data_IF_012478829169
#
_entry.id   IF_012478829169
#
_cell.length_a   1.000
_cell.length_b   1.000
_cell.length_c   1.000
_cell.angle_alpha   90.00
_cell.angle_beta   90.00
_cell.angle_gamma   90.00
#
_symmetry.space_group_name_H-M   'P 1'
#
loop_
_entity.id
_entity.type
_entity.pdbx_description
1 polymer ?
#
# COMPACT_ATOMS: atom_id res chain seq x y z
N UNK A 1 2.04 11.33 -15.98
CA UNK A 1 0.97 10.25 -16.62
C UNK A 1 1.83 9.84 -17.76
N UNK A 2 2.70 9.91 -18.71
CA UNK A 2 3.66 9.74 -19.80
C UNK A 2 3.72 8.10 -19.07
N UNK A 3 5.02 8.15 -18.24
CA UNK A 3 5.26 6.45 -17.33
C UNK A 3 4.35 5.48 -16.96
N UNK A 4 3.06 6.32 -16.84
CA UNK A 4 1.67 4.87 -16.62
C UNK A 4 1.26 4.80 -17.91
N UNK A 5 1.28 5.47 -18.81
CA UNK A 5 1.03 5.14 -20.25
C UNK A 5 1.69 4.21 -21.10
N UNK A 6 3.53 4.40 -20.94
CA UNK A 6 4.30 3.50 -21.58
C UNK A 6 4.14 1.88 -20.23
N UNK A 7 3.67 1.83 -18.83
CA UNK A 7 3.84 0.62 -18.12
C UNK A 7 2.33 -0.14 -18.95
N UNK A 8 1.04 0.70 -19.07
CA UNK A 8 0.15 0.21 -19.14
C UNK A 8 -0.15 -0.61 -20.80
N UNK A 9 0.85 -0.32 -21.48
CA UNK A 9 1.10 -0.88 -22.78
C UNK A 9 1.70 -2.15 -22.93
N UNK A 10 1.92 -2.39 -21.69
CA UNK A 10 2.65 -3.75 -21.34
C UNK A 10 1.77 -4.71 -21.39
N UNK A 11 0.18 -4.19 -20.67
CA UNK A 11 -0.72 -5.19 -20.51
C UNK A 11 -1.85 -4.86 -21.49
N UNK A 12 -1.78 -5.14 -22.41
CA UNK A 12 -2.52 -5.10 -24.00
C UNK A 12 -4.00 -5.91 -23.36
N UNK A 13 -4.39 -6.75 -22.64
CA UNK A 13 -5.63 -7.35 -22.46
C UNK A 13 -6.40 -6.18 -21.46
N UNK A 14 -6.26 -4.94 -20.91
CA UNK A 14 -7.16 -4.54 -20.64
C UNK A 14 -7.81 -3.45 -21.30
N UNK A 15 -9.16 -3.58 -21.27
CA UNK A 15 -10.22 -3.35 -21.93
C UNK A 15 -9.85 -1.43 -22.27
N UNK A 16 -10.55 -0.75 -23.16
CA UNK A 16 -10.39 0.54 -23.31
C UNK A 16 -10.61 1.09 -22.65
N UNK A 17 -12.46 0.79 -22.09
CA UNK A 17 -12.87 1.67 -20.84
C UNK A 17 -12.34 1.93 -19.34
N UNK A 18 -11.33 0.86 -19.37
CA UNK A 18 -10.73 0.46 -18.20
C UNK A 18 -9.28 1.59 -18.38
N UNK A 19 -8.72 1.64 -19.42
CA UNK A 19 -7.33 2.97 -19.90
C UNK A 19 -8.22 3.60 -19.69
N UNK A 20 -9.28 4.26 -20.39
CA UNK A 20 -9.74 5.76 -20.34
C UNK A 20 -10.15 5.96 -18.88
N UNK A 21 -10.86 5.23 -18.14
CA UNK A 21 -11.27 5.28 -16.64
C UNK A 21 -9.67 5.90 -16.01
N UNK A 22 -8.90 4.83 -15.98
CA UNK A 22 -7.11 5.04 -15.28
C UNK A 22 -6.63 6.06 -15.48
N UNK A 23 -6.63 6.12 -16.83
CA UNK A 23 -6.15 8.08 -17.33
C UNK A 23 -7.00 9.58 -17.03
N UNK A 24 -8.00 9.24 -16.94
CA UNK A 24 -8.74 10.13 -16.05
C UNK A 24 -8.22 10.66 -14.75
N UNK A 25 -8.39 9.57 -13.87
CA UNK A 25 -7.78 9.19 -12.34
C UNK A 25 -6.65 9.69 -12.30
N UNK A 26 -5.79 9.45 -13.06
CA UNK A 26 -4.43 10.06 -12.82
C UNK A 26 -4.43 11.48 -13.12
N UNK A 27 -5.52 12.33 -14.23
CA UNK A 27 -4.77 13.72 -14.63
C UNK A 27 -5.31 14.06 -13.73
N UNK A 28 -6.74 13.73 -12.82
CA UNK A 28 -7.22 14.39 -11.66
C UNK A 28 -5.92 14.66 -10.51
N UNK A 29 -4.68 14.01 -10.39
CA UNK A 29 -3.72 13.75 -8.95
C UNK A 29 -2.63 14.64 -10.03
N UNK A 30 -2.71 15.68 -10.50
CA UNK A 30 -1.25 16.64 -10.78
C UNK A 30 -1.41 17.36 -10.01
N UNK A 31 0.00 17.62 -8.89
CA UNK A 31 0.16 18.38 -8.07
C UNK A 31 -0.28 20.12 -7.94
N UNK A 32 -0.01 20.20 -9.44
CA UNK A 32 -0.38 21.65 -10.01
C UNK A 32 -1.84 21.93 -9.92
N UNK A 33 -2.92 21.15 -10.07
CA UNK A 33 -4.24 21.14 -10.10
C UNK A 33 -4.84 20.89 -7.88
N UNK A 34 -4.24 20.49 -8.07
CA UNK A 34 -3.96 20.63 -6.47
C UNK A 34 -3.86 21.70 -5.63
N UNK A 35 -3.03 22.57 -5.58
CA UNK A 35 -2.57 23.58 -5.29
C UNK A 35 -3.28 24.82 -5.74
N UNK A 36 -3.91 24.77 -7.36
CA UNK A 36 -4.97 25.68 -7.51
C UNK A 36 -6.19 25.20 -7.31
N UNK A 37 -6.49 24.20 -6.90
CA UNK A 37 -7.69 23.98 -6.07
C UNK A 37 -7.91 24.14 -4.47
N UNK A 38 -6.69 24.11 -3.85
CA UNK A 38 -6.70 24.98 -2.32
C UNK A 38 -6.94 26.30 -2.37
N UNK A 39 -6.06 26.81 -3.71
CA UNK A 39 -6.25 28.86 -3.54
C UNK A 39 -7.23 28.93 -3.62
N UNK A 40 -8.06 28.45 -4.60
CA UNK A 40 -9.53 28.38 -4.85
C UNK A 40 -10.43 28.04 -3.62
N UNK A 41 -10.48 27.52 -3.55
CA UNK A 41 -10.96 26.89 -2.01
C UNK A 41 -11.01 28.07 -0.68
N UNK A 42 -9.92 28.51 -0.65
CA UNK A 42 -9.30 29.64 0.45
C UNK A 42 -10.14 31.05 0.09
N UNK A 43 -9.50 31.33 -1.43
CA UNK A 43 -10.67 32.23 -2.08
C UNK A 43 -12.04 32.24 -1.57
N UNK A 44 -12.47 31.16 -2.16
CA UNK A 44 -13.85 30.91 -1.69
C UNK A 44 -14.69 31.24 0.11
N UNK A 45 -13.40 30.51 0.42
CA UNK A 45 -13.94 31.37 2.03
C UNK A 45 -13.51 32.46 2.44
N UNK A 46 -12.86 33.12 1.50
CA UNK A 46 -12.89 34.74 2.13
C UNK A 46 -11.22 35.14 2.80
N UNK A 47 -10.34 33.53 2.68
CA UNK A 47 -9.32 33.58 2.93
C UNK A 47 -8.08 34.29 2.64
N UNK A 48 -8.40 34.71 1.22
CA UNK A 48 -7.21 35.00 -0.27
C UNK A 48 -7.18 36.40 0.01
N UNK A 49 -8.03 37.21 0.86
CA UNK A 49 -7.41 38.79 1.16
C UNK A 49 -5.85 38.90 2.23
N UNK A 50 -5.96 37.89 2.59
CA UNK A 50 -4.70 37.67 3.43
C UNK A 50 -3.46 37.03 2.32
N UNK A 51 -2.01 37.54 2.77
CA UNK A 51 -1.13 36.78 2.48
C UNK A 51 -1.31 35.28 2.53
N UNK A 52 -1.27 34.77 1.22
CA UNK A 52 -1.57 33.42 0.87
C UNK A 52 -0.42 32.47 1.65
N UNK A 53 -0.64 31.69 2.83
CA UNK A 53 0.44 30.77 3.45
C UNK A 53 1.23 30.03 2.25
N UNK A 54 2.55 30.11 2.28
CA UNK A 54 3.63 29.29 1.68
C UNK A 54 2.84 27.84 1.67
N UNK A 55 2.71 26.98 0.68
CA UNK A 55 2.31 26.15 0.50
C UNK A 55 3.95 24.98 -0.43
N UNK A 56 3.79 23.64 1.28
CA UNK A 56 5.26 22.96 0.96
C UNK A 56 4.15 21.77 0.94
N UNK A 57 4.77 20.62 -0.23
CA UNK A 57 4.69 19.22 -0.71
C UNK A 57 5.91 18.20 -0.45
N UNK A 58 5.15 17.55 0.31
CA UNK A 58 6.33 16.40 0.75
C UNK A 58 5.83 14.72 0.11
N UNK A 59 6.32 14.22 -0.28
CA UNK A 59 5.95 12.67 -0.76
C UNK A 59 5.18 12.45 0.17
N UNK A 60 4.01 10.90 -0.01
CA UNK A 60 3.41 10.46 0.44
C UNK A 60 4.11 9.58 0.93
N UNK A 61 5.25 8.53 1.14
CA UNK A 61 5.57 7.70 1.49
C UNK A 61 6.70 8.30 2.02
N UNK A 62 7.29 9.39 2.10
CA UNK A 62 7.89 9.92 3.04
C UNK A 62 7.21 10.72 4.16
N UNK A 63 6.70 10.92 4.31
CA UNK A 63 5.72 11.17 5.63
C UNK A 63 5.32 10.36 6.46
N UNK A 64 4.73 8.99 5.68
CA UNK A 64 4.49 8.00 6.79
C UNK A 64 5.59 7.14 6.99
N UNK A 65 7.02 7.54 6.28
CA UNK A 65 8.49 6.73 7.39
C UNK A 65 8.59 7.69 7.82
N UNK A 66 8.96 8.81 7.80
CA UNK A 66 9.19 9.81 8.94
C UNK A 66 8.09 9.75 9.83
N UNK A 67 6.62 9.44 9.85
CA UNK A 67 6.01 9.22 11.06
C UNK A 67 6.51 8.38 12.07
N UNK A 68 6.16 6.93 11.20
CA UNK A 68 6.90 5.94 11.68
C UNK A 68 8.53 5.77 12.83
N UNK A 69 8.82 6.31 12.16
CA UNK A 69 10.74 6.00 12.25
C UNK A 69 10.61 7.58 13.57
N UNK A 70 10.11 8.86 13.85
CA UNK A 70 10.14 9.92 14.57
C UNK A 70 9.40 9.23 15.87
N UNK A 71 8.41 9.02 15.94
CA UNK A 71 7.46 8.74 16.60
C UNK A 71 8.16 7.08 17.60
N UNK A 72 8.88 6.72 16.60
CA UNK A 72 9.36 5.20 17.46
C UNK A 72 10.22 5.59 18.08
N UNK A 73 10.52 4.64 19.30
CA UNK A 73 11.73 4.37 20.31
C UNK A 73 13.14 4.43 19.97
N UNK A 74 13.48 4.36 18.47
CA UNK A 74 14.76 3.92 17.46
C UNK A 74 15.24 5.83 17.23
N UNK A 75 16.71 5.16 17.26
CA UNK A 75 17.65 5.92 16.94
C UNK A 75 17.75 5.77 15.82
N UNK A 76 18.11 4.80 15.48
CA UNK A 76 18.00 4.15 13.73
C UNK A 76 17.56 2.72 13.55
N UNK A 77 16.43 2.93 12.06
CA UNK A 77 15.79 1.55 11.84
C UNK A 77 15.31 1.83 10.47
N UNK A 78 15.12 0.42 9.94
CA UNK A 78 14.49 0.28 8.75
C UNK A 78 13.18 0.40 8.73
N UNK A 79 12.78 1.55 7.63
CA UNK A 79 11.50 1.99 7.69
C UNK A 79 10.53 1.18 6.21
N UNK A 80 9.79 0.63 6.72
CA UNK A 80 8.80 -0.18 5.48
C UNK A 80 7.52 0.89 5.53
N UNK A 81 7.36 1.07 4.29
CA UNK A 81 6.28 1.52 4.18
C UNK A 81 5.80 0.63 2.79
N UNK A 82 4.26 0.43 2.98
CA UNK A 82 3.89 -0.30 2.12
C UNK A 82 1.90 0.20 2.30
N UNK A 83 1.48 0.54 1.06
CA UNK A 83 0.21 1.46 0.21
C UNK A 83 -0.61 0.61 -0.57
N UNK A 84 -1.91 1.42 -0.54
CA UNK A 84 -2.63 1.21 -1.92
C UNK A 84 -1.73 1.35 -3.06
N UNK A 85 -1.36 3.01 -2.97
CA UNK A 85 -0.26 3.92 -3.85
C UNK A 85 -0.62 5.20 -3.30
N UNK A 86 1.00 5.54 -3.07
CA UNK A 86 1.22 7.14 -3.47
C UNK A 86 1.56 8.10 -4.32
N UNK A 87 2.12 8.63 -5.46
CA UNK A 87 2.27 9.31 -6.44
C UNK A 87 2.36 8.47 -7.38
N UNK A 88 3.55 7.27 -7.37
CA UNK A 88 3.67 6.10 -8.02
C UNK A 88 3.62 4.90 -7.01
N UNK A 89 4.61 5.67 -5.71
CA UNK A 89 5.05 4.13 -4.81
C UNK A 89 4.06 3.45 -4.54
N UNK A 90 4.22 2.08 -4.55
CA UNK A 90 2.66 1.27 -3.37
C UNK A 90 3.93 0.16 -2.27
N UNK A 91 5.35 -0.02 -2.17
CA UNK A 91 6.20 -0.15 -1.44
C UNK A 91 7.34 0.78 -1.71
N UNK A 92 8.17 0.80 -0.09
CA UNK A 92 9.25 1.52 -0.10
C UNK A 92 9.94 1.41 1.13
N UNK A 93 10.71 1.14 1.11
CA UNK A 93 12.19 1.34 2.53
C UNK A 93 13.29 2.30 2.37
N UNK A 94 13.48 2.54 3.62
CA UNK A 94 13.95 3.40 4.15
C UNK A 94 15.57 3.20 5.43
N UNK A 95 16.08 4.11 5.00
CA UNK A 95 17.16 3.93 5.94
C UNK A 95 17.10 4.87 6.83
N UNK A 96 16.37 4.87 8.42
CA UNK A 96 16.59 6.00 8.78
C UNK A 96 17.80 6.18 10.47
N UNK A 97 17.79 7.29 10.29
CA UNK A 97 18.80 7.43 11.17
C UNK A 97 18.89 9.10 11.86
N UNK A 98 18.19 9.05 13.28
CA UNK A 98 17.60 9.80 13.65
C UNK A 98 16.30 11.12 12.85
N UNK A 99 16.86 12.16 12.24
CA UNK A 99 16.13 13.02 11.42
C UNK A 99 16.06 12.90 10.13
N UNK A 100 17.05 12.17 9.73
CA UNK A 100 17.59 11.60 8.30
C UNK A 100 17.22 10.16 7.80
N UNK A 101 16.12 10.33 6.72
CA UNK A 101 15.66 9.57 6.11
C UNK A 101 16.29 9.59 4.60
N UNK A 102 16.51 7.94 4.28
CA UNK A 102 17.06 7.67 2.96
C UNK A 102 16.54 6.65 2.12
N UNK A 103 15.72 6.97 0.93
CA UNK A 103 15.33 5.88 0.03
C UNK A 103 16.37 4.91 0.02
N UNK A 104 16.22 3.47 0.20
CA UNK A 104 16.95 2.46 -0.56
C UNK A 104 15.49 1.68 -1.68
N UNK A 105 14.82 1.59 -1.41
CA UNK A 105 14.16 1.02 -2.26
C UNK A 105 12.14 1.44 -2.78
N UNK A 106 11.72 1.17 -3.96
CA UNK A 106 10.83 1.61 -4.10
C UNK A 106 10.11 0.54 -5.57
N UNK A 107 9.04 -0.03 -4.89
CA UNK A 107 8.14 -0.76 -5.66
C UNK A 107 6.96 0.49 -6.90
N UNK A 108 6.74 -0.39 -7.77
CA UNK A 108 5.86 1.22 -8.24
C UNK A 108 4.52 0.47 -8.79
N UNK A 109 3.41 1.24 -9.13
CA UNK A 109 2.28 0.81 -9.37
C UNK A 109 3.18 -0.17 -11.17
N UNK A 110 2.42 -1.18 -11.66
CA UNK A 110 0.73 -1.69 -11.31
C UNK A 110 1.32 -2.83 -10.02
N UNK A 111 2.50 -2.92 -9.52
CA UNK A 111 2.72 -3.75 -8.33
C UNK A 111 2.35 -2.85 -6.96
N UNK A 112 1.07 -3.14 -6.96
CA UNK A 112 0.60 -2.97 -5.56
C UNK A 112 -0.08 -3.79 -4.25
N UNK A 113 0.38 -4.24 -3.60
CA UNK A 113 -0.02 -5.37 -2.34
C UNK A 113 -1.30 -4.82 -1.90
N UNK A 114 -0.81 -3.46 -1.37
CA UNK A 114 -2.38 -2.98 -1.17
C UNK A 114 -3.75 -2.82 -2.22
N UNK A 115 -4.04 -2.43 -3.40
CA UNK A 115 -4.71 -2.77 -4.31
C UNK A 115 -4.89 -4.29 -4.58
N UNK A 116 -4.35 -5.41 -4.36
CA UNK A 116 -4.15 -6.35 -4.63
C UNK A 116 -5.09 -6.57 -3.36
N UNK A 117 -4.94 -6.15 -2.06
CA UNK A 117 -5.62 -7.05 -0.88
C UNK A 117 -7.08 -6.37 -0.95
N UNK A 118 -7.66 -4.95 -1.51
CA UNK A 118 -8.70 -4.41 -1.69
C UNK A 118 -9.37 -5.06 -2.93
N UNK A 119 -9.03 -6.05 -3.65
CA UNK A 119 -9.61 -6.09 -4.87
C UNK A 119 -10.38 -7.72 -4.31
N UNK A 120 -9.22 -8.70 -3.32
CA UNK A 120 -10.12 -9.15 -2.65
C UNK A 120 -10.94 -8.90 -1.66
N UNK A 121 -10.87 -8.36 -1.06
CA UNK A 121 -11.99 -7.34 -0.05
C UNK A 121 -13.36 -7.13 -0.57
N UNK A 122 -13.10 -6.41 -1.50
CA UNK A 122 -14.48 -5.82 -2.69
C UNK A 122 -15.02 -7.55 -3.12
N UNK A 123 -14.52 -8.48 -3.79
CA UNK A 123 -14.62 -10.19 -3.98
C UNK A 123 -15.49 -10.54 -3.29
N UNK A 124 -15.01 -10.57 -1.59
CA UNK A 124 -15.53 -10.96 -0.48
C UNK A 124 -16.85 -10.30 0.16
N UNK A 125 -16.96 -9.28 -0.64
CA UNK A 125 -18.68 -8.92 -0.73
C UNK A 125 -18.45 -7.68 0.44
N UNK A 126 -17.10 -6.95 1.06
CA UNK A 126 -16.68 -6.19 1.81
C UNK A 126 -16.59 -4.63 0.94
N UNK A 127 -16.80 -3.34 1.97
CA UNK A 127 -16.13 -2.29 0.71
C UNK A 127 -15.03 -2.27 0.79
N UNK A 128 -14.07 -1.88 -0.24
CA UNK A 128 -12.64 -1.57 -0.46
C UNK A 128 -12.85 0.10 0.08
N UNK A 129 -11.65 -0.27 0.58
CA UNK A 129 -10.92 1.43 1.61
C UNK A 129 -11.52 1.71 2.76
N UNK A 130 -12.05 -0.02 3.17
CA UNK A 130 -12.60 0.49 4.68
C UNK A 130 -12.93 -0.87 5.43
N UNK A 131 -12.96 -2.37 4.62
CA UNK A 131 -13.29 -3.35 4.77
C UNK A 131 -12.19 -4.28 4.71
N UNK A 132 -10.53 -3.89 4.34
CA UNK A 132 -9.82 -5.38 4.95
C UNK A 132 -9.35 -5.52 5.88
N UNK A 133 -10.05 -4.63 7.08
CA UNK A 133 -9.85 -5.61 8.28
C UNK A 133 -11.01 -6.57 8.45
N UNK A 134 -12.16 -6.08 8.07
CA UNK A 134 -12.88 -7.89 8.06
C UNK A 134 -12.88 -8.73 6.85
N UNK A 135 -12.07 -8.65 5.84
CA UNK A 135 -11.40 -9.58 5.24
C UNK A 135 -10.70 -10.26 5.66
N UNK A 136 -9.42 -9.58 6.66
CA UNK A 136 -8.42 -9.76 7.51
C UNK A 136 -9.05 -10.93 8.61
N UNK A 137 -10.27 -10.26 9.24
CA UNK A 137 -10.86 -11.29 10.46
C UNK A 137 -11.73 -12.42 9.85
N UNK A 138 -12.07 -12.16 8.16
CA UNK A 138 -12.71 -13.60 7.91
C UNK A 138 -11.55 -14.82 7.56
N UNK A 139 -10.40 -14.35 7.12
CA UNK A 139 -9.38 -15.25 6.95
C UNK A 139 -9.13 -16.70 7.84
N UNK A 140 -9.36 -16.43 9.32
CA UNK A 140 -9.74 -17.19 10.61
C UNK A 140 -10.27 -18.52 9.99
N UNK A 141 -11.01 -17.81 9.49
CA UNK A 141 -12.26 -18.79 9.59
C UNK A 141 -12.72 -20.07 8.39
N UNK A 142 -11.46 -19.39 7.57
CA UNK A 142 -10.96 -20.28 6.01
C UNK A 142 -10.25 -21.47 6.69
N UNK A 143 -10.25 -22.69 5.46
CA UNK A 143 -8.99 -23.41 5.97
C UNK A 143 -8.14 -23.78 4.34
N UNK A 144 -7.27 -24.27 4.60
CA UNK A 144 -6.06 -24.38 3.65
C UNK A 144 -6.29 -24.69 2.49
N UNK A 145 -6.84 -24.33 1.39
CA UNK A 145 -7.08 -24.90 -0.06
C UNK A 145 -6.23 -24.64 -1.05
N UNK A 146 -5.47 -25.47 -1.66
CA UNK A 146 -4.51 -25.74 -2.25
C UNK A 146 -4.46 -24.84 -4.07
N UNK A 147 -5.64 -25.03 -4.36
CA UNK A 147 -6.33 -24.50 -5.30
C UNK A 147 -6.15 -23.32 -5.82
N UNK A 148 -7.35 -22.28 -4.39
CA UNK A 148 -7.44 -21.26 -4.23
C UNK A 148 -5.83 -20.31 -4.06
N UNK A 149 -4.86 -21.42 -3.20
CA UNK A 149 -3.65 -20.85 -3.23
C UNK A 149 -3.10 -20.89 -4.55
N UNK A 150 -3.42 -21.51 -5.37
CA UNK A 150 -2.67 -21.66 -6.45
C UNK A 150 -3.39 -20.88 -8.04
N UNK A 151 -4.77 -20.62 -7.23
CA UNK A 151 -5.50 -19.21 -8.17
C UNK A 151 -4.72 -17.86 -7.87
N UNK A 152 -4.57 -17.53 -6.12
CA UNK A 152 -3.78 -15.91 -5.69
C UNK A 152 -2.41 -16.27 -6.55
N UNK A 153 -1.69 -16.76 -6.54
CA UNK A 153 -0.38 -17.57 -7.27
C UNK A 153 -0.69 -16.87 -9.05
N UNK A 154 -1.36 -16.97 -9.00
CA UNK A 154 -1.42 -16.34 -10.66
C UNK A 154 -1.67 -14.84 -11.07
N UNK A 155 -1.49 -14.26 -9.94
CA UNK A 155 -2.29 -12.63 -9.69
C UNK A 155 -0.99 -12.37 -9.13
N UNK A 156 0.23 -13.20 -8.51
CA UNK A 156 1.16 -12.36 -7.91
C UNK A 156 2.47 -13.38 -7.71
N UNK A 157 3.37 -12.81 -8.45
CA UNK A 157 4.62 -13.94 -8.61
C UNK A 157 5.88 -13.62 -7.76
N UNK A 158 6.18 -14.34 -6.91
CA UNK A 158 7.15 -14.25 -6.06
C UNK A 158 8.21 -15.31 -5.94
N UNK A 159 9.25 -15.36 -5.57
CA UNK A 159 10.03 -16.33 -5.18
C UNK A 159 9.59 -17.80 -3.69
N UNK A 160 9.65 -18.47 -3.39
CA UNK A 160 8.88 -18.98 -2.10
C UNK A 160 10.22 -19.72 -1.51
N UNK A 161 11.82 -19.27 -1.83
CA UNK A 161 12.79 -19.55 -0.95
C UNK A 161 14.03 -18.64 -0.90
N UNK A 162 13.87 -16.98 -1.21
CA UNK A 162 14.38 -16.51 -1.32
C UNK A 162 15.02 -15.20 -0.51
N UNK A 163 15.73 -15.20 0.83
CA UNK A 163 15.58 -14.00 1.47
C UNK A 163 16.61 -12.98 0.85
N UNK A 164 17.63 -12.94 0.17
CA UNK A 164 18.49 -11.89 0.08
C UNK A 164 17.99 -11.27 -1.69
N UNK A 165 17.22 -11.94 -2.21
CA UNK A 165 16.97 -11.59 -3.96
C UNK A 165 14.96 -11.46 -3.64
N UNK A 166 14.58 -11.70 -2.47
CA UNK A 166 12.77 -11.52 -2.87
C UNK A 166 12.24 -10.31 -3.00
N UNK A 167 11.53 -10.67 -4.32
CA UNK A 167 10.76 -9.56 -4.76
C UNK A 167 9.45 -10.29 -5.49
N UNK A 168 8.29 -9.29 -5.55
CA UNK A 168 7.25 -9.72 -6.23
C UNK A 168 6.70 -8.82 -7.40
N UNK A 169 6.16 -9.23 -7.87
CA UNK A 169 5.40 -8.82 -9.53
C UNK A 169 3.55 -8.97 -9.55
N UNK A 170 3.05 -7.90 -9.95
CA UNK A 170 1.66 -8.62 -10.12
C UNK A 170 0.93 -8.81 -11.48
N UNK A 171 0.51 -9.33 -11.62
CA UNK A 171 -0.27 -9.20 -13.11
C UNK A 171 -1.52 -8.53 -12.82
N UNK A 172 -1.21 -7.23 -13.37
CA UNK A 172 -2.65 -6.42 -13.40
C UNK A 172 -3.31 -6.45 -14.27
N UNK A 173 -3.58 -7.44 -14.90
CA UNK A 173 -4.42 -8.08 -16.10
C UNK A 173 -5.64 -8.31 -15.09
N UNK A 174 -5.45 -8.66 -13.77
CA UNK A 174 -6.52 -9.17 -12.85
C UNK A 174 -7.64 -8.20 -12.23
N UNK A 175 -6.71 -7.19 -11.99
CA UNK A 175 -7.43 -5.97 -10.94
C UNK A 175 -7.22 -4.41 -12.01
N UNK A 176 -8.46 -3.92 -11.89
CA UNK A 176 -8.62 -2.23 -11.57
C UNK A 176 -7.22 -1.76 -10.69
N UNK A 177 -6.59 -0.44 -11.61
CA UNK A 177 -5.31 0.47 -11.10
C UNK A 177 -6.17 1.58 -10.69
N UNK A 178 -7.53 1.65 -10.36
CA UNK A 178 -8.38 3.00 -9.98
C UNK A 178 -9.72 2.76 -8.59
N UNK A 179 -9.38 4.03 -7.79
CA UNK A 179 -10.51 4.03 -6.83
C UNK A 179 -11.61 3.71 -7.42
N UNK A 180 -12.54 2.85 -6.57
CA UNK A 180 -13.65 2.18 -6.76
C UNK A 180 -14.64 3.61 -7.71
N UNK A 181 -14.93 3.76 -9.27
CA UNK A 181 -16.20 4.15 -8.84
C UNK A 181 -17.56 3.12 -8.88
N UNK A 182 -18.81 3.49 -8.13
CA UNK A 182 -19.74 2.73 -8.74
C UNK A 182 -20.08 1.78 -9.96
N UNK A 183 -19.46 2.05 -10.88
CA UNK A 183 -19.78 1.07 -12.21
C UNK A 183 -18.55 0.12 -12.50
N UNK A 184 -17.34 0.08 -11.76
CA UNK A 184 -16.47 -0.59 -11.88
C UNK A 184 -16.31 -1.14 -10.59
N UNK A 185 -15.77 -2.73 -10.36
CA UNK A 185 -15.52 -2.99 -9.14
C UNK A 185 -13.76 -2.94 -9.69
N UNK A 186 -13.35 -3.83 -8.32
CA UNK A 186 -11.58 -3.24 -8.36
C UNK A 186 -11.17 -4.54 -9.43
N UNK A 187 -12.07 -5.78 -9.39
CA UNK A 187 -11.45 -6.79 -10.25
C UNK A 187 -12.36 -7.05 -11.84
N UNK A 188 -11.55 -7.81 -12.67
CA UNK A 188 -11.26 -7.72 -14.11
C UNK A 188 -12.38 -9.21 -14.52
N UNK A 189 -12.95 -8.99 -15.60
CA UNK A 189 -13.42 -10.40 -15.50
C UNK A 189 -12.61 -11.58 -15.96
N UNK A 190 -10.97 -10.99 -16.16
CA UNK A 190 -10.29 -12.45 -15.81
C UNK A 190 -10.42 -13.06 -14.10
N UNK A 191 -10.63 -12.09 -13.25
CA UNK A 191 -10.51 -11.95 -12.31
C UNK A 191 -11.78 -13.32 -11.57
N UNK A 192 -13.12 -12.71 -12.45
CA UNK A 192 -14.04 -13.63 -12.06
C UNK A 192 -13.75 -14.90 -12.83
N UNK A 193 -13.70 -14.77 -14.00
CA UNK A 193 -13.23 -16.75 -15.03
C UNK A 193 -12.32 -17.56 -13.77
N UNK A 194 -11.12 -17.03 -13.17
CA UNK A 194 -10.33 -17.53 -12.27
C UNK A 194 -11.20 -18.01 -10.91
N UNK A 195 -11.90 -17.37 -9.99
CA UNK A 195 -12.45 -16.96 -8.70
C UNK A 195 -14.07 -17.32 -8.72
N UNK A 196 -14.58 -16.98 -10.35
CA UNK A 196 -16.27 -17.04 -10.02
C UNK A 196 -16.58 -15.90 -9.46
N UNK A 197 -18.04 -15.80 -9.13
CA UNK A 197 -19.09 -14.37 -8.78
C UNK A 197 -18.87 -14.17 -7.63
N UNK A 198 -18.63 -13.26 -7.60
CA UNK A 198 -18.07 -11.97 -6.46
C UNK A 198 -19.20 -12.59 -5.00
N UNK A 199 -18.91 -12.55 -4.05
CA UNK A 199 -19.82 -12.11 -3.15
C UNK A 199 -21.00 -11.20 -2.82
N UNK A 200 -21.77 -11.58 -2.36
CA UNK A 200 -22.81 -10.63 -2.10
C UNK A 200 -22.63 -10.28 -0.31
N UNK A 201 -23.27 -9.53 -0.01
CA UNK A 201 -23.19 -8.80 1.52
C UNK A 201 -23.83 -10.27 2.49
N UNK A 202 -24.82 -10.73 1.73
CA UNK A 202 -25.44 -12.13 2.71
C UNK A 202 -24.73 -13.35 2.32
N UNK A 203 -24.02 -13.46 1.39
CA UNK A 203 -22.91 -14.66 1.30
C UNK A 203 -21.76 -14.53 1.65
N UNK A 204 -21.18 -13.55 1.77
CA UNK A 204 -19.54 -13.33 2.32
C UNK A 204 -18.91 -14.09 3.57
N UNK A 205 -20.08 -14.79 4.30
CA UNK A 205 -19.76 -15.82 5.36
C UNK A 205 -19.43 -17.34 4.73
N UNK A 206 -20.09 -17.33 3.41
CA UNK A 206 -19.80 -18.95 3.29
C UNK A 206 -18.53 -19.59 3.11
N UNK A 207 -18.34 -21.06 3.33
CA UNK A 207 -16.94 -21.33 3.10
C UNK A 207 -16.01 -21.25 2.40
N UNK A 208 -16.60 -21.05 0.80
CA UNK A 208 -15.92 -20.62 -0.14
C UNK A 208 -15.41 -19.12 -0.15
N UNK A 209 -15.82 -17.85 0.09
CA UNK A 209 -15.02 -16.99 0.81
C UNK A 209 -14.13 -17.16 1.92
N UNK A 210 -14.50 -17.71 2.41
CA UNK A 210 -13.74 -17.79 3.85
C UNK A 210 -12.36 -18.07 3.77
N UNK A 211 -12.12 -19.15 2.70
CA UNK A 211 -11.53 -19.92 2.22
C UNK A 211 -10.09 -19.44 1.21
N UNK A 212 -11.15 -18.58 0.46
CA UNK A 212 -10.53 -17.26 -0.49
C UNK A 212 -9.85 -16.18 0.78
N UNK A 213 -10.66 -15.73 1.49
CA UNK A 213 -9.62 -14.73 2.64
C UNK A 213 -8.52 -15.47 3.10
N UNK A 214 -8.61 -16.52 3.71
CA UNK A 214 -7.64 -17.46 4.26
C UNK A 214 -6.37 -17.20 2.94
N UNK A 215 -6.74 -17.59 1.90
CA UNK A 215 -5.36 -17.68 0.83
C UNK A 215 -5.20 -16.50 0.83
N UNK A 216 -5.33 -15.64 0.20
CA UNK A 216 -4.95 -14.31 0.13
C UNK A 216 -4.23 -13.69 1.33
N UNK A 217 -4.81 -14.11 2.53
CA UNK A 217 -4.10 -13.58 3.28
C UNK A 217 -3.06 -14.54 3.78
N UNK A 218 -2.53 -15.38 3.71
CA UNK A 218 -1.54 -16.06 3.83
C UNK A 218 -0.22 -16.11 2.83
N UNK A 219 -0.59 -16.06 1.37
CA UNK A 219 -0.05 -15.06 0.52
C UNK A 219 0.64 -13.77 0.81
N UNK A 220 -0.42 -13.02 0.85
CA UNK A 220 0.17 -11.82 1.72
C UNK A 220 1.29 -11.69 2.50
N UNK A 221 0.83 -12.21 3.79
CA UNK A 221 1.88 -12.41 4.56
C UNK A 221 3.10 -12.90 4.63
N UNK A 222 3.15 -13.82 3.34
CA UNK A 222 4.23 -14.29 2.99
C UNK A 222 5.12 -13.66 2.16
N UNK A 223 4.75 -12.55 1.46
CA UNK A 223 5.14 -11.81 0.47
C UNK A 223 5.83 -10.59 1.07
N UNK A 224 4.99 -10.10 2.25
CA UNK A 224 5.01 -9.01 3.53
C UNK A 224 6.50 -9.24 3.74
N UNK A 225 6.43 -10.25 4.69
CA UNK A 225 7.53 -10.90 5.37
C UNK A 225 9.13 -11.56 4.24
N UNK A 226 9.26 -12.23 2.98
CA UNK A 226 9.80 -12.02 2.19
C UNK A 226 10.61 -10.72 1.71
N UNK A 227 9.52 -9.56 1.83
CA UNK A 227 10.07 -8.34 1.26
C UNK A 227 10.94 -7.99 2.55
N UNK A 228 10.38 -7.57 3.67
CA UNK A 228 11.16 -7.18 4.87
C UNK A 228 12.16 -8.32 5.55
N UNK A 229 11.96 -9.52 5.08
CA UNK A 229 13.29 -9.80 5.24
C UNK A 229 14.71 -9.86 4.30
N UNK A 230 14.26 -9.41 3.63
CA UNK A 230 15.71 -9.49 2.43
C UNK A 230 15.88 -7.97 2.93
N UNK A 231 15.34 -7.24 3.33
CA UNK A 231 15.41 -5.55 3.16
C UNK A 231 16.63 -5.34 4.61
N UNK A 232 15.98 -6.24 5.72
CA UNK A 232 16.53 -6.44 6.89
C UNK A 232 18.05 -7.00 6.87
N UNK A 233 17.98 -7.94 6.26
CA UNK A 233 19.39 -9.21 6.07
C UNK A 233 20.20 -8.08 5.24
N UNK A 234 20.13 -7.38 3.93
CA UNK A 234 20.77 -6.29 3.22
C UNK A 234 21.33 -5.05 3.97
N UNK A 235 21.07 -4.52 5.06
CA UNK A 235 21.14 -3.46 5.33
C UNK A 235 21.44 -3.71 6.95
N UNK A 236 21.12 -4.76 7.33
CA UNK A 236 21.86 -5.14 8.99
C UNK A 236 21.32 -4.29 10.10
N UNK A 237 20.08 -3.82 9.82
CA UNK A 237 19.22 -2.84 10.85
C UNK A 237 18.46 -4.35 11.75
N UNK A 238 18.45 -3.82 13.29
CA UNK A 238 17.94 -4.82 13.90
C UNK A 238 16.44 -4.15 14.49
N UNK A 239 16.32 -3.07 14.22
CA UNK A 239 14.78 -2.25 14.58
C UNK A 239 14.01 -1.87 13.37
N UNK A 240 12.63 -2.42 13.04
CA UNK A 240 11.88 -1.97 12.25
C UNK A 240 10.74 -1.15 12.57
N UNK A 241 10.31 -0.40 11.31
CA UNK A 241 9.58 0.49 11.70
C UNK A 241 8.60 0.37 10.20
N UNK A 242 6.85 -0.16 10.53
CA UNK A 242 6.14 -0.09 9.57
C UNK A 242 4.86 1.00 9.53
N UNK A 243 4.45 1.73 8.43
CA UNK A 243 3.41 2.25 8.11
C UNK A 243 3.21 2.33 6.85
N UNK A 244 1.75 3.08 5.92
CA UNK A 244 1.17 3.16 5.16
C UNK A 244 -0.32 2.36 5.65
N UNK A 245 -1.04 2.18 4.77
CA UNK A 245 -2.54 0.96 4.94
C UNK A 245 -2.20 -0.14 5.59
N UNK A 246 -1.33 -0.54 4.39
CA UNK A 246 -0.98 -2.07 4.79
C UNK A 246 -0.77 -2.25 6.07
N UNK A 247 0.16 -1.78 6.45
CA UNK A 247 0.83 -2.04 7.95
C UNK A 247 -0.54 -2.03 8.97
N UNK A 248 -1.69 -1.98 8.99
CA UNK A 248 -2.82 -1.61 9.47
C UNK A 248 -3.46 -3.18 9.43
N UNK A 249 -2.68 -4.45 8.55
CA UNK A 249 -3.01 -5.45 8.84
C UNK A 249 -1.97 -6.29 10.08
N UNK A 250 -2.47 -6.22 11.27
CA UNK A 250 -1.74 -6.73 12.74
C UNK A 250 -1.42 -8.40 12.30
N UNK A 251 -2.10 -9.36 11.42
CA UNK A 251 -1.76 -10.74 11.01
C UNK A 251 -0.53 -10.54 10.15
N UNK A 252 -0.17 -9.89 9.20
CA UNK A 252 1.12 -9.49 8.32
C UNK A 252 2.39 -9.23 9.60
N UNK A 253 1.93 -7.80 10.45
CA UNK A 253 2.70 -7.29 11.33
C UNK A 253 3.40 -8.49 12.30
N UNK A 254 2.61 -9.28 12.74
CA UNK A 254 2.75 -10.33 13.48
C UNK A 254 3.55 -11.73 13.11
N UNK A 255 2.90 -11.62 12.18
CA UNK A 255 3.90 -12.50 11.06
C UNK A 255 5.23 -12.71 10.97
N UNK A 256 6.01 -11.20 10.09
CA UNK A 256 6.60 -10.77 10.74
C UNK A 256 7.66 -10.82 11.40
N UNK A 257 7.21 -9.94 12.91
CA UNK A 257 8.01 -10.28 13.46
C UNK A 257 8.24 -11.64 14.33
N UNK A 258 7.29 -11.98 14.28
CA UNK A 258 8.07 -13.67 14.84
C UNK A 258 8.23 -14.70 13.96
N UNK A 259 8.44 -14.46 12.83
CA UNK A 259 9.65 -15.30 11.81
C UNK A 259 10.54 -14.31 11.22
N UNK A 260 10.92 -12.96 11.70
CA UNK A 260 12.33 -12.99 11.90
C UNK A 260 13.03 -12.22 13.36
N UNK A 261 12.70 -12.90 14.34
CA UNK A 261 13.18 -12.70 15.80
C UNK A 261 14.65 -13.20 15.75
N UNK A 262 15.06 -13.97 15.18
CA UNK A 262 16.61 -14.38 14.82
C UNK A 262 17.79 -13.11 14.26
N UNK A 263 16.79 -12.22 13.36
CA UNK A 263 17.10 -11.05 12.70
C UNK A 263 16.59 -9.26 13.55
N UNK A 264 15.73 -9.37 14.37
CA UNK A 264 14.91 -8.02 14.59
C UNK A 264 15.36 -8.21 16.16
N UNK A 265 15.46 -7.08 16.60
CA UNK A 265 15.41 -6.58 18.65
C UNK A 265 13.98 -6.60 18.13
N UNK A 266 13.27 -5.38 17.65
CA UNK A 266 12.34 -4.65 17.57
C UNK A 266 10.88 -4.22 16.69
N UNK A 267 10.30 -4.35 16.82
CA UNK A 267 9.11 -4.10 15.73
C UNK A 267 8.39 -2.97 16.34
N UNK A 268 8.09 -1.27 15.78
CA UNK A 268 7.53 -0.42 16.08
C UNK A 268 6.71 -0.15 14.49
N UNK A 269 5.22 0.00 14.96
CA UNK A 269 3.77 0.09 13.95
C UNK A 269 3.15 1.60 14.07
N UNK A 270 3.54 2.28 13.37
CA UNK A 270 2.76 3.48 13.77
C UNK A 270 1.32 3.38 13.93
N UNK A 271 0.82 4.08 15.16
CA UNK A 271 -0.77 3.92 15.50
C UNK A 271 -1.82 4.73 14.35
N UNK A 272 -1.34 5.48 13.51
CA UNK A 272 -1.59 6.24 12.43
C UNK A 272 -1.51 5.81 10.96
N UNK A 273 -1.28 4.28 11.31
CA UNK A 273 -0.44 3.62 9.87
C UNK A 273 -0.85 4.08 8.55
N UNK A 274 -2.20 4.65 8.70
CA UNK A 274 -2.96 5.06 7.29
C UNK A 274 -3.00 6.51 6.79
N UNK A 275 -3.58 6.44 5.77
CA UNK A 275 -3.44 8.38 5.17
C UNK A 275 -3.83 9.70 6.12
N UNK A 276 -4.89 8.67 7.53
CA UNK A 276 -5.17 9.85 8.89
C UNK A 276 -3.98 10.22 9.38
N UNK A 277 -2.46 9.58 9.24
CA UNK A 277 -1.62 10.22 9.88
C UNK A 277 -0.59 10.76 8.81
N UNK A 278 -1.10 11.00 7.51
CA UNK A 278 0.05 11.84 6.85
C UNK A 278 -0.19 13.35 7.03
N UNK A 279 -0.86 14.07 7.44
CA UNK A 279 -0.56 15.09 8.01
C UNK A 279 0.12 15.57 8.81
N UNK A 280 0.54 14.81 9.85
CA UNK A 280 1.53 14.60 10.95
C UNK A 280 2.38 14.40 10.33
N UNK A 281 3.02 13.46 9.35
CA UNK A 281 4.06 13.63 8.64
C UNK A 281 4.73 14.90 8.10
N UNK A 282 3.67 15.37 7.33
CA UNK A 282 4.25 16.66 6.16
C UNK A 282 4.62 17.62 7.47
N UNK A 283 3.67 18.05 8.74
CA UNK A 283 4.33 18.67 9.94
C UNK A 283 5.69 18.17 10.24
N UNK A 284 6.05 16.65 10.29
CA UNK A 284 7.17 16.40 10.53
C UNK A 284 8.23 16.77 9.58
N UNK A 285 7.84 16.28 8.36
CA UNK A 285 8.64 16.83 7.52
C UNK A 285 9.36 18.37 7.75
N UNK A 286 8.59 19.35 7.63
CA UNK A 286 8.71 20.61 7.70
C UNK A 286 9.66 20.98 8.49
N UNK A 287 9.25 20.66 10.22
CA UNK A 287 9.91 20.72 11.04
C UNK A 287 11.65 20.02 11.42
N UNK A 288 11.26 18.90 10.43
CA UNK A 288 13.06 18.75 10.25
C UNK A 288 13.68 19.28 9.53
N UNK A 289 13.07 19.82 8.29
CA UNK A 289 13.91 20.36 7.28
C UNK A 289 14.22 22.23 7.88
N UNK A 290 13.51 22.88 8.65
CA UNK A 290 13.50 24.17 9.21
C UNK A 290 14.89 23.95 10.32
N UNK A 291 14.81 22.77 11.13
CA UNK A 291 15.77 22.32 12.29
C UNK A 291 17.50 22.32 11.39
N UNK A 292 17.48 21.93 10.01
CA UNK A 292 18.80 21.40 9.59
C UNK A 292 18.96 22.65 8.72
N UNK A 293 18.21 23.71 8.33
CA UNK A 293 18.83 24.66 7.96
C UNK A 293 19.16 25.99 8.92
N UNK A 294 19.05 25.90 10.40
CA UNK A 294 19.52 26.70 11.35
C UNK A 294 20.42 26.81 12.19
N UNK A 295 21.54 25.25 11.56
CA UNK A 295 22.63 24.57 11.74
C UNK A 295 23.84 25.46 10.51
#
# INVERSE_FOLDING_TARGET
PMYFLEEWSKYPSKPPEAINFEQKYLSQKHPRLIRDLIIDELSKAGLVNVDVPPIYEYTHHYCHALCAHITSPFDKSLGIVVDGNSELDTYSVWDCDNTRLTKLFSKQLPHSLGWLYQTFTEFCGFEPNGGEGQLMGLAPYGESNPELTGKVNQLIDYPHNSDNNFDFDLDATFIYLSERDKTHPKFTKKFIELFGEPATPESSFETYYQNVAYAIQNVFEEVLLGMARRFIIQTGHHFLTLSGGVALNCKANGHIWKESQDILEDVYIFPMSGDDGIGYGANLAHAVENITTDR
#
